data_IF_841304433704
#
_entry.id   IF_841304433704
#
_cell.length_a   1.000
_cell.length_b   1.000
_cell.length_c   1.000
_cell.angle_alpha   90.00
_cell.angle_beta   90.00
_cell.angle_gamma   90.00
#
_symmetry.space_group_name_H-M   'P 1'
#
loop_
_entity.id
_entity.type
_entity.pdbx_description
1 polymer ?
#
# COMPACT_ATOMS: atom_id res chain seq x y z
N UNK A 1 11.46 14.67 13.39
CA UNK A 1 10.77 13.87 12.07
C UNK A 1 11.19 13.33 11.07
N UNK A 2 12.37 14.39 10.43
CA UNK A 2 13.15 13.57 9.22
C UNK A 2 13.85 12.58 9.67
N UNK A 3 14.86 12.33 10.65
CA UNK A 3 15.76 11.70 11.06
C UNK A 3 14.82 10.46 11.41
N UNK A 4 14.39 10.27 11.85
CA UNK A 4 13.77 8.56 12.14
C UNK A 4 13.17 8.30 11.25
N UNK A 5 12.57 9.03 10.19
CA UNK A 5 12.10 8.51 8.79
C UNK A 5 13.51 7.73 7.86
N UNK A 6 14.10 8.41 8.02
CA UNK A 6 15.45 8.37 7.64
C UNK A 6 16.07 6.51 7.83
N UNK A 7 16.22 6.92 9.50
CA UNK A 7 16.40 5.81 10.28
C UNK A 7 15.57 4.40 9.75
N UNK A 8 14.66 4.43 10.27
CA UNK A 8 13.43 3.52 9.48
C UNK A 8 13.75 2.88 7.82
N UNK A 9 13.94 3.88 7.38
CA UNK A 9 14.12 3.48 5.61
C UNK A 9 15.49 2.81 5.86
N UNK A 10 16.70 3.14 6.44
CA UNK A 10 18.27 2.01 6.34
C UNK A 10 17.92 1.14 7.33
N UNK A 11 16.86 0.97 8.50
CA UNK A 11 16.63 -0.40 9.06
C UNK A 11 15.75 -1.47 7.69
N UNK A 12 15.15 -1.14 7.37
CA UNK A 12 14.33 -1.54 6.06
C UNK A 12 15.00 -2.25 5.14
N UNK A 13 16.01 -1.22 4.59
CA UNK A 13 16.95 -1.84 3.54
C UNK A 13 17.93 -3.06 3.81
N UNK A 14 18.21 -3.05 5.23
CA UNK A 14 19.44 -3.94 5.11
C UNK A 14 18.60 -4.94 6.33
N UNK A 15 17.69 -5.06 6.53
CA UNK A 15 16.45 -6.05 7.33
C UNK A 15 15.86 -6.62 6.22
N UNK A 16 15.07 -6.03 5.47
CA UNK A 16 13.99 -6.64 4.19
C UNK A 16 14.67 -7.78 3.49
N UNK A 17 15.78 -8.05 3.33
CA UNK A 17 16.29 -9.18 2.61
C UNK A 17 16.92 -10.17 3.30
N UNK A 18 17.08 -9.91 4.75
CA UNK A 18 18.19 -10.79 5.47
C UNK A 18 17.32 -11.36 6.44
N UNK A 19 16.42 -12.44 6.16
CA UNK A 19 15.33 -12.89 7.68
C UNK A 19 16.46 -13.36 9.30
N UNK A 20 17.33 -13.74 8.69
CA UNK A 20 18.17 -14.12 10.26
C UNK A 20 19.29 -13.03 10.24
N UNK A 21 19.66 -11.54 9.57
CA UNK A 21 19.75 -10.25 10.19
C UNK A 21 18.80 -9.80 11.26
N UNK A 22 17.51 -9.94 10.41
CA UNK A 22 16.50 -9.37 11.44
C UNK A 22 16.20 -10.00 12.89
N UNK A 23 16.57 -11.60 12.84
CA UNK A 23 16.41 -12.25 14.08
C UNK A 23 17.65 -11.87 14.85
N UNK A 24 18.96 -11.32 14.43
CA UNK A 24 19.92 -10.47 15.01
C UNK A 24 19.47 -9.18 15.71
N UNK A 25 18.57 -8.14 15.07
CA UNK A 25 18.30 -6.73 15.15
C UNK A 25 17.21 -6.83 16.30
N UNK A 26 16.29 -7.88 16.47
CA UNK A 26 15.32 -8.16 17.71
C UNK A 26 16.07 -8.95 18.74
N UNK A 27 17.20 -9.56 19.25
CA UNK A 27 17.66 -9.60 20.10
C UNK A 27 18.72 -8.21 20.50
N UNK A 28 18.82 -7.82 20.16
CA UNK A 28 19.64 -6.28 20.27
C UNK A 28 19.19 -5.25 21.21
N UNK A 29 18.85 -5.10 22.36
CA UNK A 29 18.44 -3.99 23.07
C UNK A 29 19.02 -3.83 24.42
N UNK A 30 20.63 -4.18 24.45
CA UNK A 30 21.75 -3.35 25.28
C UNK A 30 21.82 -4.35 26.75
N UNK A 31 21.27 -5.50 26.39
CA UNK A 31 21.20 -6.56 27.54
C UNK A 31 22.37 -7.84 27.07
N UNK A 32 22.12 -8.19 26.48
CA UNK A 32 22.42 -9.46 25.84
C UNK A 32 24.48 -9.02 24.97
N UNK A 33 25.13 -9.69 25.07
CA UNK A 33 26.55 -9.27 23.98
C UNK A 33 26.21 -10.26 22.80
N UNK A 34 27.29 -9.68 21.58
CA UNK A 34 27.11 -10.47 20.71
C UNK A 34 27.56 -12.14 20.79
N UNK A 35 28.02 -12.52 21.81
CA UNK A 35 28.30 -13.88 22.23
C UNK A 35 27.02 -14.47 22.51
N UNK A 36 26.34 -13.38 23.33
CA UNK A 36 24.63 -14.26 23.94
C UNK A 36 23.77 -14.37 23.01
N UNK A 37 23.74 -13.70 21.54
CA UNK A 37 22.97 -13.82 20.60
C UNK A 37 23.34 -14.85 19.82
N UNK A 38 24.66 -14.90 20.01
CA UNK A 38 25.10 -16.16 19.03
C UNK A 38 24.60 -17.38 19.18
N UNK A 39 24.87 -17.37 20.64
CA UNK A 39 24.27 -18.53 21.29
C UNK A 39 22.68 -19.13 21.37
N UNK A 40 22.23 -17.99 21.32
CA UNK A 40 20.49 -17.75 21.14
C UNK A 40 20.15 -18.18 20.34
N UNK A 41 20.68 -18.06 18.78
CA UNK A 41 20.51 -18.02 18.18
C UNK A 41 20.40 -19.64 16.98
N UNK A 42 21.75 -19.87 17.49
CA UNK A 42 22.30 -20.96 17.20
C UNK A 42 23.39 -20.85 15.60
N UNK A 43 24.35 -19.00 16.00
CA UNK A 43 24.61 -19.20 14.80
C UNK A 43 25.85 -18.87 14.88
N UNK A 44 26.79 -19.50 14.13
CA UNK A 44 28.34 -18.85 14.37
C UNK A 44 28.83 -17.34 14.87
N UNK A 45 29.26 -17.11 16.08
CA UNK A 45 29.66 -15.93 16.26
C UNK A 45 30.65 -14.56 15.35
N UNK A 46 30.85 -15.03 13.97
CA UNK A 46 31.30 -14.38 13.11
C UNK A 46 30.78 -13.85 12.34
N UNK A 47 29.30 -14.62 12.05
CA UNK A 47 28.34 -14.13 11.43
C UNK A 47 27.40 -13.05 11.84
N UNK A 48 27.03 -13.38 13.19
CA UNK A 48 26.48 -12.47 14.23
C UNK A 48 27.13 -10.94 13.93
N UNK A 49 28.54 -11.19 14.39
CA UNK A 49 29.50 -9.70 14.53
C UNK A 49 29.01 -9.43 13.20
N UNK A 50 29.33 -9.72 11.79
CA UNK A 50 29.27 -9.15 10.71
C UNK A 50 27.82 -8.41 10.38
N UNK A 51 26.45 -9.20 11.09
CA UNK A 51 25.46 -8.39 10.66
C UNK A 51 25.27 -7.22 11.91
N UNK A 52 25.60 -7.49 13.04
CA UNK A 52 25.64 -6.37 13.93
C UNK A 52 26.57 -5.52 13.47
N UNK A 53 27.97 -5.72 12.87
CA UNK A 53 28.75 -4.67 11.97
C UNK A 53 28.05 -3.52 10.89
N UNK A 54 27.23 -4.25 10.18
CA UNK A 54 26.63 -3.94 9.09
C UNK A 54 25.11 -3.06 9.66
N UNK A 55 24.50 -3.49 10.92
CA UNK A 55 23.41 -2.51 11.47
C UNK A 55 24.16 -1.31 11.78
N UNK A 56 25.65 -1.31 12.59
CA UNK A 56 26.48 -0.19 13.35
C UNK A 56 26.19 0.68 11.86
N UNK A 57 27.13 0.15 11.12
CA UNK A 57 27.26 1.45 9.79
C UNK A 57 26.18 1.72 9.10
N UNK A 58 25.19 1.28 9.36
CA UNK A 58 23.63 1.99 9.09
C UNK A 58 23.06 2.81 9.90
N UNK A 59 24.07 3.03 11.54
CA UNK A 59 23.33 3.78 12.42
C UNK A 59 21.86 3.23 13.08
N UNK A 60 21.37 2.21 12.94
CA UNK A 60 20.57 1.65 13.45
C UNK A 60 20.34 0.85 14.81
N UNK A 61 22.02 0.80 15.44
CA UNK A 61 22.35 0.22 16.21
C UNK A 61 23.38 0.77 16.59
N UNK A 62 23.64 1.00 18.28
CA UNK A 62 24.65 2.20 18.65
C UNK A 62 25.57 0.85 19.76
N UNK A 63 26.36 1.01 19.63
CA UNK A 63 27.73 0.38 20.82
C UNK A 63 26.96 1.01 21.97
N UNK A 64 27.02 -0.04 23.18
CA UNK A 64 26.35 0.47 24.67
C UNK A 64 27.46 1.19 25.26
N UNK A 65 27.16 2.12 25.58
CA UNK A 65 28.42 2.86 26.12
C UNK A 65 28.41 2.68 27.86
N UNK A 66 29.03 2.87 28.86
CA UNK A 66 28.90 2.92 30.45
C UNK A 66 28.82 4.37 30.79
N UNK A 67 28.25 4.61 31.84
CA UNK A 67 28.69 6.04 32.61
C UNK A 67 29.49 6.53 32.82
N UNK A 68 31.19 5.86 32.25
CA UNK A 68 32.71 6.50 32.09
C UNK A 68 32.90 6.32 30.83
N UNK A 69 31.92 6.54 29.91
CA UNK A 69 32.31 6.77 28.66
C UNK A 69 32.95 5.09 27.70
N UNK A 70 32.98 4.16 28.72
CA UNK A 70 33.60 3.21 27.78
C UNK A 70 32.85 2.03 27.02
N UNK A 71 32.98 1.58 25.97
CA UNK A 71 32.29 0.22 25.41
C UNK A 71 31.96 -0.82 26.57
N UNK A 72 30.49 -1.03 26.82
CA UNK A 72 30.52 -2.40 27.14
C UNK A 72 30.30 -3.79 27.27
N UNK A 73 31.29 -4.22 27.39
CA UNK A 73 32.18 -6.00 26.96
C UNK A 73 31.19 -7.15 28.01
N UNK A 74 30.48 -8.13 27.49
CA UNK A 74 30.21 -9.48 28.58
C UNK A 74 30.82 -10.39 27.81
N UNK A 75 30.92 -11.11 28.66
CA UNK A 75 32.37 -12.54 28.22
C UNK A 75 33.18 -12.35 27.01
N UNK A 76 33.51 -10.93 27.19
CA UNK A 76 34.75 -10.38 26.22
C UNK A 76 33.94 -10.24 24.86
N UNK A 77 32.77 -9.72 24.55
CA UNK A 77 31.94 -9.65 23.48
C UNK A 77 31.25 -8.12 23.69
N UNK A 78 31.17 -7.58 22.49
CA UNK A 78 30.80 -5.97 22.71
C UNK A 78 29.41 -6.50 22.99
N UNK A 79 28.47 -5.15 23.52
CA UNK A 79 26.67 -5.26 24.23
C UNK A 79 26.43 -4.20 22.83
N UNK A 80 25.38 -4.63 22.02
CA UNK A 80 24.90 -3.40 21.37
C UNK A 80 23.44 -2.99 22.11
N UNK A 81 23.13 -1.42 21.55
CA UNK A 81 21.42 -1.61 21.54
C UNK A 81 21.04 -0.24 20.53
N UNK A 82 19.15 -0.65 20.15
CA UNK A 82 19.20 -0.30 19.27
C UNK A 82 19.15 1.44 19.46
N UNK A 83 19.13 1.86 18.80
CA UNK A 83 19.33 3.43 18.01
C UNK A 83 17.81 3.89 19.05
N UNK A 84 18.38 4.98 19.87
CA UNK A 84 17.21 5.74 20.95
C UNK A 84 15.80 5.61 19.66
N UNK A 85 15.67 6.27 18.93
CA UNK A 85 14.88 7.02 18.46
C UNK A 85 13.91 5.76 17.63
N UNK A 86 14.81 3.96 17.51
CA UNK A 86 13.91 3.19 16.73
C UNK A 86 13.36 2.04 18.23
N UNK A 87 14.04 2.12 19.53
CA UNK A 87 13.72 1.80 20.32
C UNK A 87 12.29 1.90 20.83
N UNK A 88 11.31 2.78 20.40
CA UNK A 88 10.12 2.73 20.67
C UNK A 88 8.83 1.96 20.03
N UNK A 89 9.69 1.90 18.05
CA UNK A 89 8.78 1.35 16.68
C UNK A 89 8.42 -0.25 17.28
N UNK A 90 7.23 -0.41 17.32
CA UNK A 90 6.87 -1.62 16.66
C UNK A 90 7.89 -2.81 16.18
N UNK A 91 8.08 -3.97 15.96
CA UNK A 91 8.40 -4.53 15.39
C UNK A 91 7.92 -5.12 13.79
N UNK A 92 6.87 -4.75 13.81
CA UNK A 92 6.31 -4.69 12.43
C UNK A 92 6.96 -3.82 11.33
N UNK A 93 7.28 -2.82 12.18
CA UNK A 93 7.91 -1.65 10.76
C UNK A 93 9.11 -2.51 9.91
N UNK A 94 10.27 -3.57 10.74
CA UNK A 94 11.21 -3.83 10.26
C UNK A 94 10.63 -5.50 9.71
N UNK A 95 9.91 -6.42 9.81
CA UNK A 95 9.18 -7.19 8.81
C UNK A 95 9.59 -7.15 7.56
N UNK A 96 9.62 -8.36 6.51
CA UNK A 96 9.48 -8.44 5.14
C UNK A 96 8.00 -8.20 4.41
N UNK A 97 7.97 -6.98 3.81
CA UNK A 97 6.34 -6.67 3.19
C UNK A 97 6.62 -7.82 2.33
N UNK A 98 6.47 -8.61 2.26
CA UNK A 98 7.15 -9.62 0.55
C UNK A 98 7.12 -11.28 0.67
N UNK A 99 6.00 -11.98 0.96
CA UNK A 99 5.41 -12.93 0.66
C UNK A 99 4.91 -12.87 -0.80
N UNK A 100 6.01 -12.68 -1.22
CA UNK A 100 6.07 -12.80 -3.18
C UNK A 100 6.58 -13.57 -3.60
N UNK A 101 7.09 -14.84 -2.40
CA UNK A 101 6.86 -16.43 -3.23
C UNK A 101 5.89 -17.18 -3.02
N UNK A 102 4.59 -16.82 -2.87
CA UNK A 102 3.41 -17.17 -3.55
C UNK A 102 2.66 -16.95 -4.90
N UNK A 103 3.42 -16.00 -5.18
CA UNK A 103 3.27 -16.28 -7.19
C UNK A 103 3.93 -17.85 -7.69
N UNK A 104 2.69 -18.46 -7.04
CA UNK A 104 3.18 -20.20 -8.55
C UNK A 104 2.91 -19.28 -9.79
N UNK A 105 4.21 -19.72 -10.62
CA UNK A 105 3.65 -19.55 -12.08
C UNK A 105 2.69 -20.66 -12.18
N UNK A 106 1.69 -20.42 -12.61
CA UNK A 106 0.46 -21.23 -13.00
C UNK A 106 0.51 -21.49 -14.36
N UNK A 107 1.00 -22.51 -14.86
CA UNK A 107 0.89 -22.55 -16.43
C UNK A 107 -0.39 -22.15 -16.65
N UNK A 108 -0.46 -21.82 -17.99
CA UNK A 108 -1.45 -20.95 -18.65
C UNK A 108 -2.39 -22.61 -19.27
N UNK A 109 -3.58 -22.68 -18.46
CA UNK A 109 -4.64 -23.59 -19.41
C UNK A 109 -5.89 -23.35 -18.80
N UNK A 110 -6.67 -22.85 -19.78
CA UNK A 110 -7.86 -23.43 -19.70
C UNK A 110 -8.84 -23.47 -18.11
N UNK A 111 -10.06 -22.66 -17.86
CA UNK A 111 -11.32 -22.48 -18.47
C UNK A 111 -12.07 -21.57 -17.31
N UNK A 112 -12.78 -20.47 -18.33
CA UNK A 112 -13.95 -19.38 -17.34
C UNK A 112 -14.70 -19.92 -16.45
N UNK A 113 -14.41 -19.74 -15.29
CA UNK A 113 -15.05 -19.56 -14.25
C UNK A 113 -15.25 -18.78 -13.71
N UNK A 114 -16.58 -17.79 -13.68
CA UNK A 114 -16.83 -16.53 -13.14
C UNK A 114 -16.08 -16.35 -11.77
N UNK A 115 -15.09 -16.11 -11.50
CA UNK A 115 -15.11 -15.87 -10.21
C UNK A 115 -15.57 -14.66 -9.43
N UNK A 116 -16.28 -14.45 -8.71
CA UNK A 116 -17.11 -12.93 -8.43
C UNK A 116 -15.31 -12.60 -7.99
N UNK A 117 -15.02 -11.19 -8.72
CA UNK A 117 -13.42 -10.28 -8.12
C UNK A 117 -14.08 -9.49 -7.74
N UNK A 118 -12.99 -10.05 -6.28
CA UNK A 118 -13.40 -8.88 -5.24
C UNK A 118 -12.36 -8.05 -5.24
N UNK A 119 -12.37 -6.63 -4.29
CA UNK A 119 -12.01 -5.28 -4.92
C UNK A 119 -10.37 -5.83 -5.37
N UNK A 120 -10.24 -4.78 -6.51
CA UNK A 120 -8.47 -4.62 -6.60
C UNK A 120 -7.81 -4.75 -5.21
N UNK A 121 -6.68 -5.18 -5.36
CA UNK A 121 -5.82 -5.12 -4.75
C UNK A 121 -4.96 -3.89 -4.14
N UNK A 122 -5.15 -3.45 -2.97
CA UNK A 122 -4.77 -2.18 -2.18
C UNK A 122 -3.28 -2.09 -2.67
N UNK A 123 -3.04 -1.15 -3.38
CA UNK A 123 -1.32 -0.85 -3.79
C UNK A 123 -0.57 -0.23 -2.81
N UNK A 124 1.04 -0.89 -2.52
CA UNK A 124 1.20 -0.55 -1.57
C UNK A 124 2.59 0.74 -1.80
N UNK A 125 2.75 1.51 -0.81
CA UNK A 125 3.45 2.80 -1.01
C UNK A 125 4.14 2.97 -2.23
N UNK A 126 5.25 2.12 -2.47
CA UNK A 126 6.50 1.70 -3.48
C UNK A 126 5.06 1.39 -4.64
N UNK A 127 4.46 0.51 -4.78
CA UNK A 127 3.69 0.33 -6.16
C UNK A 127 2.79 1.85 -6.43
N UNK A 128 1.99 2.95 -5.54
CA UNK A 128 1.54 3.81 -5.94
C UNK A 128 2.73 5.16 -6.42
N UNK A 129 4.26 5.05 -6.10
CA UNK A 129 4.95 6.17 -6.08
C UNK A 129 5.28 5.25 -7.89
N UNK A 130 5.44 4.11 -8.26
CA UNK A 130 5.51 3.63 -9.90
C UNK A 130 4.04 3.85 -10.49
N UNK A 131 3.10 3.76 -9.84
CA UNK A 131 1.80 4.21 -10.84
C UNK A 131 2.01 5.47 -11.04
N UNK A 132 2.14 6.44 -9.48
CA UNK A 132 2.08 8.21 -9.99
C UNK A 132 3.03 8.58 -11.16
N UNK A 133 4.12 8.27 -11.42
CA UNK A 133 5.25 8.17 -12.26
C UNK A 133 4.75 7.80 -14.02
N UNK A 134 3.68 6.31 -13.68
CA UNK A 134 3.50 5.83 -15.12
C UNK A 134 2.37 6.48 -15.95
N UNK A 135 1.32 7.39 -14.37
CA UNK A 135 0.18 8.10 -15.31
C UNK A 135 -1.16 7.37 -15.05
N UNK A 136 -1.74 7.94 -15.45
CA UNK A 136 -3.41 7.49 -15.37
C UNK A 136 -3.76 6.36 -16.67
N UNK A 137 -4.67 5.38 -15.65
CA UNK A 137 -4.69 4.18 -17.05
C UNK A 137 -5.98 4.13 -17.42
N UNK A 138 -6.75 2.78 -17.37
CA UNK A 138 -7.61 2.56 -17.24
C UNK A 138 -8.05 1.58 -16.52
N UNK A 139 -7.46 1.57 -15.26
CA UNK A 139 -8.13 1.36 -13.87
C UNK A 139 -6.80 1.97 -12.93
N UNK A 140 -6.70 3.10 -13.67
CA UNK A 140 -5.87 4.09 -12.77
C UNK A 140 -6.30 5.53 -13.24
N UNK A 141 -6.92 6.51 -11.78
CA UNK A 141 -7.65 7.85 -12.21
C UNK A 141 -6.88 8.27 -10.76
N UNK A 142 -6.42 9.53 -10.98
CA UNK A 142 -5.60 10.86 -10.15
C UNK A 142 -6.76 11.95 -9.72
N UNK A 143 -7.14 12.11 -8.60
CA UNK A 143 -7.64 13.26 -8.16
C UNK A 143 -6.49 14.22 -7.14
N UNK A 144 -6.87 15.37 -7.69
CA UNK A 144 -5.61 16.28 -7.18
C UNK A 144 -6.16 16.83 -5.41
N UNK A 145 -6.04 17.48 -4.23
CA UNK A 145 -6.80 17.76 -3.25
C UNK A 145 -7.82 18.80 -3.72
N UNK A 146 -8.73 19.16 -2.63
CA UNK A 146 -10.02 19.88 -3.38
C UNK A 146 -11.18 19.41 -4.26
N UNK A 147 -10.62 18.21 -4.34
CA UNK A 147 -11.24 17.39 -5.65
C UNK A 147 -13.08 17.17 -4.73
N UNK A 148 -14.16 17.23 -5.62
CA UNK A 148 -15.37 17.24 -4.66
C UNK A 148 -15.67 15.53 -4.63
N UNK A 149 -16.78 15.07 -3.98
CA UNK A 149 -16.90 14.11 -3.57
C UNK A 149 -18.06 13.33 -4.60
N UNK A 150 -18.57 14.45 -5.68
CA UNK A 150 -20.02 14.47 -6.68
C UNK A 150 -18.54 13.91 -7.96
N UNK A 151 -17.32 14.84 -8.20
CA UNK A 151 -17.02 14.34 -9.31
C UNK A 151 -16.20 13.09 -9.02
N UNK A 152 -16.09 12.68 -7.85
CA UNK A 152 -15.39 11.39 -7.39
C UNK A 152 -16.32 10.07 -7.80
N UNK A 153 -17.19 10.38 -7.33
CA UNK A 153 -18.50 9.73 -7.62
C UNK A 153 -19.15 9.34 -9.49
N UNK A 154 -18.63 10.44 -9.93
CA UNK A 154 -18.67 10.10 -11.64
C UNK A 154 -17.74 9.45 -11.70
N UNK A 155 -16.50 9.63 -11.83
CA UNK A 155 -15.29 8.16 -11.57
C UNK A 155 -15.79 6.75 -11.13
N UNK A 156 -16.24 6.89 -10.30
CA UNK A 156 -17.05 5.71 -9.24
C UNK A 156 -18.09 5.03 -10.46
N UNK A 157 -18.99 6.15 -11.06
CA UNK A 157 -20.03 5.45 -12.28
C UNK A 157 -19.58 5.00 -13.56
N UNK A 158 -18.14 5.31 -13.98
CA UNK A 158 -17.60 4.98 -14.75
C UNK A 158 -16.90 3.45 -14.90
N UNK A 159 -16.38 3.31 -13.54
CA UNK A 159 -15.74 2.39 -13.26
C UNK A 159 -16.99 0.97 -12.88
N UNK A 160 -18.00 0.81 -12.38
CA UNK A 160 -18.83 0.08 -12.56
C UNK A 160 -19.37 -0.86 -13.24
N UNK A 161 -18.83 -0.48 -14.58
CA UNK A 161 -19.45 -1.49 -15.51
C UNK A 161 -18.12 -2.04 -16.40
N UNK A 162 -16.92 -1.45 -15.84
CA UNK A 162 -15.61 -2.06 -16.49
C UNK A 162 -15.30 -3.86 -16.02
N UNK A 163 -14.68 -4.59 -16.37
CA UNK A 163 -14.32 -5.69 -16.45
C UNK A 163 -13.11 -5.69 -15.38
N UNK A 164 -12.34 -4.78 -15.02
CA UNK A 164 -11.51 -4.98 -14.03
C UNK A 164 -12.00 -4.02 -12.50
N UNK A 165 -13.01 -3.36 -12.38
CA UNK A 165 -13.07 -1.97 -11.54
C UNK A 165 -12.03 -1.23 -11.89
N UNK A 166 -11.51 -0.16 -10.82
CA UNK A 166 -10.57 0.83 -10.47
C UNK A 166 -10.25 0.96 -9.88
N UNK A 167 -9.03 1.79 -9.11
CA UNK A 167 -8.45 2.14 -8.32
C UNK A 167 -8.54 4.06 -8.48
N UNK A 168 -9.17 4.93 -7.32
CA UNK A 168 -8.94 6.07 -7.91
C UNK A 168 -8.08 6.97 -6.47
N UNK A 169 -6.85 7.30 -6.63
CA UNK A 169 -6.53 8.31 -5.68
C UNK A 169 -6.23 9.62 -5.37
N UNK A 170 -6.85 9.96 -4.39
CA UNK A 170 -6.77 11.18 -4.14
C UNK A 170 -5.86 11.46 -3.22
N UNK A 171 -5.15 12.91 -3.51
CA UNK A 171 -3.88 13.71 -3.44
C UNK A 171 -2.89 13.28 -4.65
N UNK A 172 -3.16 12.58 -5.36
CA UNK A 172 -2.08 13.12 -6.58
C UNK A 172 -2.64 13.71 -7.79
N UNK A 173 -1.96 14.96 -8.07
CA UNK A 173 -2.34 15.28 -9.12
C UNK A 173 -2.66 14.58 -10.66
N UNK A 174 -3.16 15.26 -11.77
CA UNK A 174 -2.98 14.12 -13.42
C UNK A 174 -1.50 14.25 -13.87
N UNK A 175 0.05 14.99 -13.60
CA UNK A 175 0.96 14.77 -13.96
C UNK A 175 1.63 14.13 -12.66
N UNK A 176 1.07 12.98 -11.98
CA UNK A 176 1.65 12.22 -11.10
C UNK A 176 1.99 12.89 -9.78
N UNK A 177 2.11 14.01 -9.25
CA UNK A 177 2.75 14.83 -8.45
C UNK A 177 1.72 14.40 -6.92
N UNK A 178 2.28 13.67 -6.06
CA UNK A 178 1.83 13.37 -4.55
C UNK A 178 1.77 14.85 -3.68
N UNK A 179 0.71 15.26 -3.61
CA UNK A 179 0.51 16.60 -2.87
C UNK A 179 -0.32 16.05 -1.45
N UNK A 180 -1.14 14.85 -1.25
CA UNK A 180 -1.75 14.77 0.02
C UNK A 180 -3.03 14.86 -0.16
N UNK A 181 -4.11 14.27 0.48
CA UNK A 181 -5.48 14.87 1.28
C UNK A 181 -5.23 15.75 2.06
N UNK A 182 -6.51 16.99 1.65
CA UNK A 182 -6.44 18.64 2.51
C UNK A 182 -7.37 17.63 3.36
N UNK A 183 -8.15 16.66 3.38
CA UNK A 183 -9.10 16.28 4.25
C UNK A 183 -8.52 14.93 5.04
N UNK A 184 -9.41 14.93 6.26
CA UNK A 184 -9.46 13.96 7.42
C UNK A 184 -10.00 12.55 6.76
N UNK A 185 -9.29 11.42 6.71
CA UNK A 185 -9.74 9.83 6.18
C UNK A 185 -11.44 10.14 6.44
N UNK A 186 -11.51 9.93 7.62
CA UNK A 186 -13.77 10.29 8.25
C UNK A 186 -14.37 11.10 7.20
N UNK A 187 -13.44 12.51 6.98
CA UNK A 187 -14.67 13.30 6.60
C UNK A 187 -14.63 13.17 5.00
N UNK A 188 -13.82 12.84 4.40
CA UNK A 188 -12.99 11.89 3.03
C UNK A 188 -14.19 10.53 3.01
N UNK A 189 -14.08 9.70 3.27
CA UNK A 189 -15.04 8.03 3.19
C UNK A 189 -16.64 9.06 3.38
N UNK A 190 -16.97 9.64 4.45
CA UNK A 190 -18.50 9.76 4.59
C UNK A 190 -18.68 10.71 3.56
N UNK A 191 -18.31 11.83 2.96
CA UNK A 191 -18.64 12.57 2.14
C UNK A 191 -18.62 11.66 0.66
N UNK A 192 -17.66 10.75 0.24
CA UNK A 192 -17.70 9.99 -0.63
C UNK A 192 -19.10 8.82 -0.94
N UNK A 193 -19.12 7.81 0.41
CA UNK A 193 -20.26 7.06 0.27
C UNK A 193 -21.46 8.16 0.39
N UNK A 194 -21.70 9.38 0.96
CA UNK A 194 -22.99 9.93 1.15
C UNK A 194 -22.83 10.09 -0.81
N UNK A 195 -22.28 10.62 -1.27
CA UNK A 195 -22.15 11.21 -2.53
C UNK A 195 -22.55 10.09 -3.74
N UNK A 196 -22.01 9.23 -3.51
CA UNK A 196 -22.02 7.79 -4.01
C UNK A 196 -23.40 7.24 -3.62
N UNK A 197 -24.32 7.06 -2.86
CA UNK A 197 -25.40 6.26 -2.20
C UNK A 197 -26.27 7.68 -3.02
N UNK A 198 -25.88 9.24 -2.91
CA UNK A 198 -27.29 9.87 -3.75
C UNK A 198 -26.84 10.02 -4.89
N UNK A 199 -26.43 9.60 -5.83
CA UNK A 199 -25.85 9.70 -7.40
C UNK A 199 -25.97 8.69 -8.00
N UNK A 200 -25.15 7.47 -7.49
CA UNK A 200 -25.69 6.12 -8.51
C UNK A 200 -26.58 5.34 -7.67
N UNK A 201 -27.28 4.77 -8.84
CA UNK A 201 -28.81 4.27 -7.82
C UNK A 201 -28.42 2.88 -8.96
N UNK A 202 -28.54 1.08 -8.28
CA UNK A 202 -28.36 0.92 -6.67
C UNK A 202 -26.65 1.88 -6.22
N UNK A 203 -26.78 1.92 -5.43
CA UNK A 203 -25.43 1.93 -4.59
C UNK A 203 -24.49 1.23 -4.81
N UNK A 204 -23.10 1.43 -5.52
CA UNK A 204 -22.15 0.40 -6.09
C UNK A 204 -21.53 0.37 -4.33
N UNK A 205 -20.94 -1.41 -4.12
CA UNK A 205 -19.74 -1.21 -2.82
C UNK A 205 -18.31 -0.88 -3.31
N UNK A 206 -18.08 0.14 -2.63
CA UNK A 206 -16.65 0.94 -3.03
C UNK A 206 -15.96 0.53 -1.52
N UNK A 207 -14.15 0.25 -1.71
CA UNK A 207 -13.91 0.48 -0.39
C UNK A 207 -12.53 1.90 -0.54
N UNK A 208 -12.45 2.23 0.86
CA UNK A 208 -11.98 3.37 1.41
C UNK A 208 -10.49 3.25 2.03
N UNK A 209 -9.68 2.87 1.49
CA UNK A 209 -8.41 2.95 2.19
C UNK A 209 -7.36 4.30 2.58
N UNK A 210 -6.80 4.25 3.35
CA UNK A 210 -5.65 5.06 3.74
C UNK A 210 -4.55 4.72 3.28
N UNK A 211 -3.69 5.59 2.62
CA UNK A 211 -1.93 4.81 2.55
C UNK A 211 -0.91 6.39 2.89
N UNK A 212 -0.17 5.95 3.27
CA UNK A 212 0.81 7.40 3.90
C UNK A 212 2.17 6.61 2.48
N UNK A 213 2.73 7.90 1.77
CA UNK A 213 3.52 7.47 1.03
C UNK A 213 4.44 8.90 1.50
N UNK A 214 5.82 8.73 2.09
CA UNK A 214 6.81 9.43 2.25
C UNK A 214 6.24 9.95 3.26
N UNK A 215 5.59 10.02 4.18
CA UNK A 215 4.55 11.05 5.62
C UNK A 215 3.70 12.09 4.23
N UNK A 216 3.28 11.46 3.55
CA UNK A 216 2.30 12.30 2.51
C UNK A 216 0.92 11.57 2.40
N UNK A 217 -0.26 12.18 3.43
CA UNK A 217 -1.53 10.90 3.19
C UNK A 217 -2.26 10.67 1.82
N UNK A 218 -2.45 9.81 1.22
CA UNK A 218 -2.83 9.43 -0.13
C UNK A 218 -4.10 8.63 0.66
N UNK A 219 -5.28 9.43 -0.29
CA UNK A 219 -6.72 8.43 -0.07
C UNK A 219 -6.75 7.06 -0.93
N UNK A 220 -7.23 6.16 -0.74
CA UNK A 220 -7.27 4.90 -2.34
C UNK A 220 -8.45 4.67 -1.79
N UNK A 221 -9.65 5.17 -3.08
CA UNK A 221 -11.12 4.42 -3.43
C UNK A 221 -10.35 3.21 -4.67
N UNK A 222 -11.28 2.21 -3.80
CA UNK A 222 -11.21 0.95 -5.01
C UNK A 222 -13.06 0.30 -5.00
N UNK A 223 -13.46 0.32 -6.89
CA UNK A 223 -14.80 -0.13 -7.35
C UNK A 223 -13.95 -1.55 -8.03
N UNK A 224 -14.74 -2.43 -7.45
CA UNK A 224 -14.90 -3.89 -7.71
C UNK A 224 -14.91 -3.95 -9.00
N UNK A 225 -14.88 -5.03 -10.26
CA UNK A 225 -15.16 -5.24 -10.60
C UNK A 225 -16.81 -5.20 -11.14
N UNK A 226 -17.07 -5.36 -12.51
CA UNK A 226 -18.78 -5.56 -12.75
C UNK A 226 -19.14 -6.51 -12.31
N UNK A 227 -20.30 -7.20 -11.91
CA UNK A 227 -20.62 -8.93 -10.99
C UNK A 227 -21.86 -8.89 -12.13
N UNK A 228 -21.38 -8.10 -13.25
CA UNK A 228 -22.27 -9.22 -14.69
C UNK A 228 -23.82 -9.21 -14.17
N UNK A 229 -24.21 -8.52 -13.35
CA UNK A 229 -25.70 -8.57 -12.99
C UNK A 229 -26.48 -7.37 -12.83
N UNK A 230 -25.74 -6.61 -12.31
CA UNK A 230 -25.97 -5.06 -11.65
C UNK A 230 -26.02 -3.87 -12.31
N UNK A 231 -26.81 -3.03 -13.21
CA UNK A 231 -26.21 -2.24 -14.19
C UNK A 231 -26.10 -1.02 -13.00
N UNK A 232 -26.05 0.01 -13.20
CA UNK A 232 -25.94 1.27 -12.17
C UNK A 232 -25.79 2.42 -12.83
N UNK A 233 -26.90 3.26 -12.50
CA UNK A 233 -27.84 4.66 -13.33
C UNK A 233 -26.99 5.49 -12.49
N UNK A 234 -26.55 6.75 -13.21
CA UNK A 234 -26.08 8.34 -12.29
C UNK A 234 -27.34 9.38 -12.38
N UNK A 235 -28.00 8.42 -11.25
CA UNK A 235 -29.05 9.51 -10.99
C UNK A 235 -29.27 11.15 -11.56
N UNK A 236 -27.86 11.99 -11.01
CA UNK A 236 -28.02 13.32 -11.41
C UNK A 236 -28.21 13.42 -13.28
N UNK A 237 -28.10 12.96 -14.22
CA UNK A 237 -28.43 13.33 -15.61
C UNK A 237 -29.20 11.54 -16.20
N UNK A 238 -29.53 10.70 -15.02
CA UNK A 238 -30.06 9.69 -15.89
C UNK A 238 -29.76 8.76 -16.50
N UNK A 239 -28.17 9.19 -16.48
CA UNK A 239 -27.50 8.11 -17.64
C UNK A 239 -26.54 6.93 -16.94
N UNK A 240 -25.75 6.17 -17.93
CA UNK A 240 -25.57 5.17 -17.27
C UNK A 240 -23.72 5.07 -18.13
N UNK A 241 -22.87 5.09 -17.28
CA UNK A 241 -21.43 5.36 -17.77
C UNK A 241 -20.60 4.08 -17.77
N UNK A 242 -19.19 4.13 -18.58
CA UNK A 242 -18.55 3.64 -18.39
C UNK A 242 -17.22 4.10 -18.98
N UNK A 243 -16.08 3.71 -18.26
CA UNK A 243 -14.88 4.04 -18.55
C UNK A 243 -13.97 3.55 -19.62
N UNK A 244 -13.52 4.21 -20.72
CA UNK A 244 -13.19 3.74 -21.73
C UNK A 244 -11.40 4.78 -21.72
N UNK A 245 -10.28 3.81 -21.85
CA UNK A 245 -9.18 4.58 -21.74
C UNK A 245 -9.01 5.24 -20.21
N UNK A 246 -8.52 6.73 -20.34
CA UNK A 246 -8.91 7.63 -19.15
C UNK A 246 -9.87 7.95 -19.10
N UNK A 247 -11.12 8.10 -19.91
CA UNK A 247 -12.25 8.93 -19.90
C UNK A 247 -13.05 8.52 -19.42
N UNK A 248 -14.38 8.91 -18.97
CA UNK A 248 -15.79 8.20 -18.49
C UNK A 248 -16.82 8.85 -19.70
N UNK A 249 -17.40 7.86 -20.72
CA UNK A 249 -18.23 8.03 -21.54
C UNK A 249 -20.01 7.30 -21.17
N UNK A 250 -20.68 8.46 -21.25
CA UNK A 250 -22.32 7.25 -21.64
C UNK A 250 -22.10 6.62 -22.16
N UNK A 251 -22.81 5.55 -21.98
CA UNK A 251 -23.11 3.94 -22.29
C UNK A 251 -24.32 4.09 -23.46
N UNK A 252 -24.23 3.80 -24.78
CA UNK A 252 -24.75 4.15 -25.55
C UNK A 252 -26.44 3.11 -25.53
N UNK A 253 -27.56 3.12 -26.01
CA UNK A 253 -28.29 2.09 -25.89
C UNK A 253 -28.03 0.87 -26.51
N UNK A 254 -27.06 0.90 -27.55
CA UNK A 254 -26.97 -1.05 -27.74
C UNK A 254 -26.12 -1.19 -26.02
N UNK A 255 -25.21 -0.78 -25.97
CA UNK A 255 -24.06 -0.91 -24.88
C UNK A 255 -25.27 -1.62 -23.62
N UNK A 256 -25.86 -0.85 -23.52
CA UNK A 256 -26.84 -0.96 -22.02
C UNK A 256 -27.81 -2.28 -22.01
N UNK A 257 -28.32 -2.63 -23.42
CA UNK A 257 -28.45 -3.87 -24.04
C UNK A 257 -27.86 -4.86 -24.13
N UNK A 258 -26.52 -4.89 -24.02
CA UNK A 258 -25.65 -6.07 -24.21
C UNK A 258 -25.22 -6.16 -22.27
N UNK A 259 -24.81 -5.47 -21.35
CA UNK A 259 -25.41 -4.97 -20.07
C UNK A 259 -26.41 -5.94 -19.55
N UNK A 260 -27.38 -5.87 -19.93
CA UNK A 260 -28.96 -5.99 -19.13
C UNK A 260 -28.60 -7.66 -19.69
N UNK A 261 -27.86 -8.35 -20.50
CA UNK A 261 -27.78 -9.81 -21.11
C UNK A 261 -26.42 -10.33 -20.08
N UNK A 262 -25.84 -9.39 -19.31
CA UNK A 262 -24.44 -10.23 -18.44
C UNK A 262 -23.21 -9.98 -19.80
N UNK A 263 -23.48 -8.88 -20.85
CA UNK A 263 -22.47 -9.17 -21.86
C UNK A 263 -21.76 -8.01 -21.40
N UNK A 264 -20.36 -8.19 -20.98
CA UNK A 264 -19.36 -6.75 -20.80
C UNK A 264 -18.92 -6.02 -22.47
N UNK A 265 -18.92 -4.82 -22.38
CA UNK A 265 -18.77 -4.08 -23.02
C UNK A 265 -17.32 -3.69 -23.61
N UNK A 266 -16.81 -3.11 -24.47
CA UNK A 266 -15.47 -2.87 -24.64
C UNK A 266 -14.98 -1.66 -24.17
N UNK A 267 -14.18 -1.59 -23.39
CA UNK A 267 -13.58 -0.57 -22.23
C UNK A 267 -12.22 -0.15 -23.10
#
# INVERSE_FOLDING_TARGET
MAELHEMILRARFILANAPKRLEVFRLVNGRHSTKDISLKLGRKLSNVGRDLQRMRDMDIIKEKIDKTGNVVKKDGAIVYEKHPLLKHLSESFFQEVSDTTKLKKTPFNKKDSVRTAGFPTLPSPSDILQIAKEGETQIYEFKAPGTTADKIAKEIAGYVHTKNGGIIFYGIHDDGSIIGSDKTFQDFDQSVQNSVRNTISPPPPIRIDYVSILNTPVIVIRVKPWDRKTIYQYTKDERYYIRKGTNVFPLTPSEISRLSKGECVNE
#
